data_IF_688010532046
#
_entry.id   IF_688010532046
#
_cell.length_a   1.000
_cell.length_b   1.000
_cell.length_c   1.000
_cell.angle_alpha   90.00
_cell.angle_beta   90.00
_cell.angle_gamma   90.00
#
_symmetry.space_group_name_H-M   'P 1'
#
loop_
_entity.id
_entity.type
_entity.pdbx_description
1 polymer ?
#
# COMPACT_ATOMS: atom_id res chain seq x y z
N UNK A 1 -54.80 10.79 -52.39
CA UNK A 1 -53.75 10.40 -53.80
C UNK A 1 -53.68 12.64 -53.40
N UNK A 2 -52.39 12.44 -53.38
CA UNK A 2 -51.32 13.57 -54.21
C UNK A 2 -50.99 15.21 -53.92
N UNK A 3 -50.24 15.59 -53.47
CA UNK A 3 -48.87 15.55 -53.64
C UNK A 3 -47.97 16.60 -53.05
N UNK A 4 -46.87 15.78 -52.39
CA UNK A 4 -46.00 16.91 -51.58
C UNK A 4 -45.33 17.92 -52.61
N UNK A 5 -43.66 18.67 -52.35
CA UNK A 5 -43.17 18.95 -50.76
C UNK A 5 -43.04 20.08 -51.33
N UNK A 6 -41.65 21.15 -50.25
CA UNK A 6 -40.74 21.11 -51.01
C UNK A 6 -39.88 22.31 -49.66
N UNK A 7 -38.46 22.60 -49.26
CA UNK A 7 -37.52 23.04 -49.08
C UNK A 7 -37.55 23.96 -48.22
N UNK A 8 -36.19 23.22 -46.70
CA UNK A 8 -35.20 23.42 -46.73
C UNK A 8 -35.12 25.27 -46.20
N UNK A 9 -34.05 25.09 -45.27
CA UNK A 9 -33.63 26.13 -44.79
C UNK A 9 -33.00 25.98 -43.05
N UNK A 10 -32.16 25.29 -42.97
CA UNK A 10 -31.08 25.95 -41.44
C UNK A 10 -31.27 26.36 -40.66
N UNK A 11 -30.79 25.84 -39.26
CA UNK A 11 -29.83 25.89 -38.55
C UNK A 11 -29.23 27.25 -38.00
N UNK A 12 -29.75 27.24 -36.56
CA UNK A 12 -28.51 27.98 -35.43
C UNK A 12 -28.43 27.11 -34.25
N UNK A 13 -27.81 26.02 -34.15
CA UNK A 13 -27.86 25.16 -32.69
C UNK A 13 -26.06 26.43 -31.97
N UNK A 14 -26.73 27.28 -31.01
CA UNK A 14 -25.89 28.13 -30.35
C UNK A 14 -25.10 26.90 -29.01
N UNK A 15 -23.53 26.10 -29.60
CA UNK A 15 -23.33 25.88 -28.16
C UNK A 15 -22.19 26.73 -27.22
N UNK A 16 -22.64 26.59 -26.23
CA UNK A 16 -22.32 26.90 -25.11
C UNK A 16 -20.63 26.49 -24.68
N UNK A 17 -19.92 26.95 -25.23
CA UNK A 17 -18.66 25.89 -24.85
C UNK A 17 -18.30 26.87 -23.38
N UNK A 18 -18.40 25.44 -22.24
CA UNK A 18 -17.94 26.19 -20.85
C UNK A 18 -16.61 25.92 -20.85
N UNK A 19 -15.35 26.17 -20.85
CA UNK A 19 -14.79 25.88 -20.67
C UNK A 19 -14.04 25.72 -19.02
N UNK A 20 -14.78 24.54 -18.49
CA UNK A 20 -14.22 23.92 -17.85
C UNK A 20 -12.45 24.23 -17.18
N UNK A 21 -12.35 24.95 -16.50
CA UNK A 21 -10.97 25.20 -16.21
C UNK A 21 -10.30 23.79 -15.24
N UNK A 22 -9.08 24.00 -15.57
CA UNK A 22 -8.46 22.65 -15.30
C UNK A 22 -8.26 22.69 -13.53
N UNK A 23 -9.32 22.04 -13.04
CA UNK A 23 -8.91 21.38 -11.48
C UNK A 23 -7.91 19.87 -11.20
N UNK A 24 -7.15 20.27 -11.11
CA UNK A 24 -6.03 19.14 -10.95
C UNK A 24 -6.81 18.13 -9.94
N UNK A 25 -6.67 16.87 -10.53
CA UNK A 25 -6.91 16.08 -9.81
C UNK A 25 -6.84 15.71 -8.73
N UNK A 26 -7.34 15.79 -7.91
CA UNK A 26 -7.00 15.62 -6.40
C UNK A 26 -7.87 14.27 -5.89
N UNK A 27 -6.46 13.38 -5.69
CA UNK A 27 -6.58 11.89 -5.41
C UNK A 27 -7.49 11.72 -4.45
N UNK A 28 -8.63 11.20 -4.80
CA UNK A 28 -9.73 10.40 -3.93
C UNK A 28 -8.95 9.69 -3.39
N UNK A 29 -8.49 9.04 -2.25
CA UNK A 29 -8.56 7.55 -1.78
C UNK A 29 -9.57 6.74 -2.32
N UNK A 30 -9.51 6.19 -3.05
CA UNK A 30 -9.92 4.94 -3.52
C UNK A 30 -9.45 3.35 -2.85
N UNK A 31 -10.21 2.73 -2.33
CA UNK A 31 -9.95 1.47 -1.66
C UNK A 31 -8.98 0.87 -2.64
N UNK A 32 -8.54 0.66 -3.58
CA UNK A 32 -7.60 0.33 -4.56
C UNK A 32 -6.32 0.98 -4.67
N UNK A 33 -6.23 1.84 -3.65
CA UNK A 33 -4.17 2.21 -3.57
C UNK A 33 -3.50 1.46 -3.22
N UNK A 34 -3.27 -0.12 -4.26
CA UNK A 34 -2.22 -0.65 -4.09
C UNK A 34 -1.38 0.29 -3.62
N UNK A 35 -0.74 0.26 -1.79
CA UNK A 35 0.26 0.55 -1.96
C UNK A 35 2.08 0.21 -2.74
N UNK A 36 2.37 1.08 -3.58
CA UNK A 36 3.18 0.88 -4.21
C UNK A 36 4.96 0.51 -3.40
N UNK A 37 4.78 -0.78 -2.58
CA UNK A 37 6.04 -0.97 -1.98
C UNK A 37 5.09 -2.16 -1.16
N UNK A 38 4.64 -2.49 -1.34
CA UNK A 38 3.25 -3.79 -0.70
C UNK A 38 3.97 -5.40 -1.46
N UNK A 39 3.82 -4.54 -2.64
CA UNK A 39 4.06 -6.04 -3.86
C UNK A 39 5.14 -6.27 -4.59
N UNK A 40 6.19 -5.21 -4.18
CA UNK A 40 7.78 -4.83 -4.80
C UNK A 40 8.64 -5.65 -3.61
N UNK A 41 7.99 -5.82 -2.24
CA UNK A 41 9.01 -6.44 -1.18
C UNK A 41 8.09 -7.88 -0.82
N UNK A 42 7.37 -8.29 -1.54
CA UNK A 42 7.28 -9.81 -1.84
C UNK A 42 7.68 -10.73 -3.12
N UNK A 43 8.90 -9.09 -3.91
CA UNK A 43 9.70 -10.18 -5.26
C UNK A 43 11.45 -9.82 -3.99
N UNK A 44 11.60 -8.66 -3.28
CA UNK A 44 12.37 -8.86 -2.77
C UNK A 44 13.05 -10.39 -1.60
N UNK A 45 14.14 -10.23 -1.85
CA UNK A 45 14.76 -11.77 -0.81
C UNK A 45 14.49 -11.02 0.53
N UNK A 46 14.04 -12.12 1.38
CA UNK A 46 13.35 -11.87 2.42
C UNK A 46 13.55 -13.05 3.55
N UNK A 47 13.21 -12.09 4.72
CA UNK A 47 13.27 -13.45 6.09
C UNK A 47 11.87 -13.27 6.53
N UNK A 48 11.16 -14.56 6.46
CA UNK A 48 9.90 -14.88 7.28
C UNK A 48 10.29 -15.95 8.50
N UNK A 49 8.83 -15.43 9.24
CA UNK A 49 9.13 -16.73 10.21
C UNK A 49 7.90 -16.21 11.04
N UNK A 50 7.69 -17.19 11.99
CA UNK A 50 6.50 -16.66 12.99
C UNK A 50 7.39 -16.81 14.44
N UNK A 51 6.85 -15.82 15.31
CA UNK A 51 6.92 -15.71 16.91
C UNK A 51 6.32 -15.95 17.45
N UNK A 52 6.02 -16.77 18.41
CA UNK A 52 5.97 -17.62 19.61
C UNK A 52 6.05 -17.08 20.71
N UNK A 53 4.95 -17.47 21.46
CA UNK A 53 5.42 -16.85 23.05
C UNK A 53 4.83 -18.13 24.31
N UNK A 54 5.45 -18.27 25.40
CA UNK A 54 5.37 -19.37 26.23
C UNK A 54 3.55 -19.32 26.71
N UNK A 55 2.92 -20.04 27.12
CA UNK A 55 1.49 -20.53 27.30
C UNK A 55 1.53 -19.42 28.25
N UNK A 56 1.82 -19.12 29.70
CA UNK A 56 2.01 -18.29 30.63
C UNK A 56 2.18 -16.99 30.74
N UNK A 57 2.56 -16.54 29.44
CA UNK A 57 3.18 -15.17 28.83
C UNK A 57 2.00 -14.10 28.29
N UNK A 58 1.73 -12.89 28.35
CA UNK A 58 0.72 -12.23 28.20
C UNK A 58 1.12 -10.49 27.56
N UNK A 59 1.07 -10.52 26.52
CA UNK A 59 1.33 -9.29 26.03
C UNK A 59 0.15 -8.61 26.65
N UNK A 60 0.74 -6.94 27.20
CA UNK A 60 -0.12 -5.57 27.02
C UNK A 60 -0.81 -5.50 25.74
N UNK A 61 -1.95 -4.40 26.01
CA UNK A 61 -3.05 -4.16 25.07
C UNK A 61 -1.91 -3.19 24.06
N UNK A 62 -1.42 -2.50 24.74
CA UNK A 62 -0.19 -1.41 24.36
C UNK A 62 1.00 -1.89 23.54
N UNK A 63 1.02 -3.35 23.49
CA UNK A 63 2.82 -3.71 23.36
C UNK A 63 2.90 -3.36 21.81
N UNK A 64 4.58 -3.24 21.56
CA UNK A 64 5.20 -3.20 20.40
C UNK A 64 6.03 -4.49 20.13
N UNK A 65 5.84 -4.95 18.94
CA UNK A 65 6.61 -6.17 18.46
C UNK A 65 7.37 -5.86 17.77
N UNK A 66 8.70 -5.61 17.79
CA UNK A 66 10.01 -5.06 16.75
C UNK A 66 10.91 -6.22 16.43
N UNK A 67 11.05 -6.19 15.58
CA UNK A 67 12.07 -7.40 14.64
C UNK A 67 12.96 -7.03 13.79
N UNK A 68 14.23 -7.37 14.05
CA UNK A 68 15.66 -6.77 13.31
C UNK A 68 16.17 -7.67 12.74
N UNK A 69 16.74 -7.62 11.40
CA UNK A 69 17.78 -8.64 10.89
C UNK A 69 18.95 -7.95 10.92
N UNK A 70 20.28 -8.56 11.43
CA UNK A 70 21.15 -8.11 11.75
C UNK A 70 22.50 -8.92 10.93
N UNK A 71 23.47 -8.11 10.77
CA UNK A 71 24.38 -8.91 10.42
C UNK A 71 25.54 -9.10 11.31
N UNK A 72 25.73 -9.91 11.50
CA UNK A 72 26.52 -11.09 12.95
C UNK A 72 27.68 -11.14 12.33
N UNK A 73 28.44 -11.35 11.05
CA UNK A 73 29.24 -11.91 10.46
C UNK A 73 30.66 -11.55 11.20
N UNK A 74 30.79 -10.61 11.88
CA UNK A 74 32.01 -9.87 12.62
C UNK A 74 31.67 -10.09 14.42
N UNK A 75 32.61 -11.26 14.69
CA UNK A 75 32.79 -11.79 15.75
C UNK A 75 32.58 -9.92 17.16
N UNK A 76 34.09 -9.68 17.22
CA UNK A 76 33.85 -8.62 18.04
C UNK A 76 33.60 -7.19 18.01
N UNK A 77 32.68 -7.08 17.19
CA UNK A 77 32.25 -5.74 16.34
C UNK A 77 30.32 -5.97 16.80
N UNK A 78 29.84 -4.66 17.38
CA UNK A 78 28.50 -4.60 16.92
C UNK A 78 27.67 -4.99 15.76
N UNK A 79 26.62 -5.50 15.67
CA UNK A 79 26.19 -6.19 14.55
C UNK A 79 25.33 -5.20 14.26
N UNK A 80 25.21 -4.94 12.54
CA UNK A 80 25.08 -3.90 12.31
C UNK A 80 23.10 -3.98 11.47
N UNK A 81 22.51 -3.29 11.62
CA UNK A 81 20.72 -3.45 11.24
C UNK A 81 20.65 -3.20 9.82
N UNK A 82 20.09 -4.68 9.21
CA UNK A 82 20.07 -5.02 8.10
C UNK A 82 18.66 -4.64 7.58
N UNK A 83 17.46 -4.65 8.39
CA UNK A 83 15.91 -4.36 8.08
C UNK A 83 15.33 -4.95 9.40
N UNK A 84 14.55 -3.65 9.90
CA UNK A 84 14.00 -3.74 11.10
C UNK A 84 12.43 -3.82 10.60
N UNK A 85 11.35 -4.30 11.72
CA UNK A 85 9.71 -4.02 11.18
C UNK A 85 9.49 -3.83 12.81
N UNK A 86 8.51 -3.03 12.98
CA UNK A 86 7.81 -2.17 14.19
C UNK A 86 6.49 -2.65 14.08
N UNK A 87 5.49 -3.00 14.64
CA UNK A 87 4.36 -3.64 14.65
C UNK A 87 3.40 -3.41 15.97
N UNK A 88 2.86 -2.76 16.02
CA UNK A 88 1.82 -2.83 17.56
C UNK A 88 1.02 -4.24 17.73
N UNK A 89 1.07 -4.74 18.51
CA UNK A 89 0.57 -5.73 18.86
C UNK A 89 -1.35 -6.08 18.72
N UNK A 90 -1.78 -4.50 19.37
CA UNK A 90 -2.98 -3.93 18.92
C UNK A 90 -4.03 -5.14 19.94
N UNK A 91 -3.47 -5.91 21.09
CA UNK A 91 -4.32 -6.51 22.39
C UNK A 91 -3.77 -7.79 21.77
N UNK A 92 -3.43 -8.20 20.40
CA UNK A 92 -3.19 -9.81 19.65
C UNK A 92 -2.28 -10.10 20.41
N UNK A 93 -2.59 -11.57 20.20
CA UNK A 93 -1.47 -12.29 20.95
C UNK A 93 -0.59 -13.73 20.03
N UNK A 94 0.53 -14.12 20.32
CA UNK A 94 1.21 -14.77 19.50
C UNK A 94 0.04 -16.22 19.16
N UNK A 95 0.48 -16.57 17.85
CA UNK A 95 1.75 -16.12 16.86
C UNK A 95 1.78 -15.26 16.06
N UNK A 96 2.46 -14.20 16.17
CA UNK A 96 2.81 -13.41 14.92
C UNK A 96 3.60 -13.58 13.87
N UNK A 97 3.03 -13.56 12.43
CA UNK A 97 4.04 -13.79 11.26
C UNK A 97 4.55 -11.88 11.29
N UNK A 98 6.25 -12.39 10.61
CA UNK A 98 6.40 -11.82 10.39
C UNK A 98 7.32 -12.01 8.91
N UNK A 99 7.26 -11.30 7.79
CA UNK A 99 8.23 -11.04 6.44
C UNK A 99 9.11 -9.47 6.69
N UNK A 100 10.64 -9.72 6.63
CA UNK A 100 12.02 -8.67 6.28
C UNK A 100 12.15 -8.62 5.31
N UNK A 101 11.95 -8.19 4.55
CA UNK A 101 12.56 -7.70 3.29
C UNK A 101 13.88 -7.57 2.94
N UNK A 102 14.92 -7.43 2.55
CA UNK A 102 15.84 -6.94 2.84
C UNK A 102 16.88 -6.76 0.98
N UNK A 103 17.50 -5.89 1.26
CA UNK A 103 18.76 -6.04 -0.28
C UNK A 103 20.24 -6.91 0.36
N UNK A 104 20.39 -7.76 -0.80
CA UNK A 104 21.62 -8.16 -0.47
C UNK A 104 22.94 -7.92 -1.00
N UNK A 105 22.55 -6.60 -1.91
CA UNK A 105 23.55 -6.11 -3.34
C UNK A 105 23.87 -4.51 -2.51
#
# INVERSE_FOLDING_TARGET
MKLWPVLTGAALAVALSGCADKGKDVPTPTLASKVAGEADTLRQPHVSGTITLPANVRLPPDASLTVMLSDASLSDAPAKVISQRVVLTDGKQAPFKFILPFNPA
#
